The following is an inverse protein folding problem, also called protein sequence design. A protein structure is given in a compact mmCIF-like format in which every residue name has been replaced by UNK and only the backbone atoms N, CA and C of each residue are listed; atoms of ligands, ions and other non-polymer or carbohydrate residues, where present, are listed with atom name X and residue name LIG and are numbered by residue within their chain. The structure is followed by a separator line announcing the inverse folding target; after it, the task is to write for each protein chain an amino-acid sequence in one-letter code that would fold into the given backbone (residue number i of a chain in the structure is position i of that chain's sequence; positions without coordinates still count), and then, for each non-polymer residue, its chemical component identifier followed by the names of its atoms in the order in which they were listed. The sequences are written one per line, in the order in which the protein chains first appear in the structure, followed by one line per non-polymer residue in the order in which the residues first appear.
data_IF_854498623597
#
_entry.id   IF_854498623597
#
_cell.length_a   1.000
_cell.length_b   1.000
_cell.length_c   1.000
_cell.angle_alpha   90.00
_cell.angle_beta   90.00
_cell.angle_gamma   90.00
#
_symmetry.space_group_name_H-M   'P 1'
#
loop_
_entity.id
_entity.type
_entity.pdbx_description
1 polymer ?
#
# COMPACT_ATOMS: atom_id res chain seq x y z
N UNK A 1 27.30 -15.64 19.36
CA UNK A 1 27.03 -14.32 18.15
C UNK A 1 25.93 -13.61 18.97
N UNK A 2 25.82 -12.38 19.10
CA UNK A 2 24.77 -11.85 19.82
C UNK A 2 23.54 -11.47 18.81
N UNK A 3 22.53 -11.89 19.16
CA UNK A 3 21.41 -12.10 17.99
C UNK A 3 20.92 -10.94 17.32
N UNK A 4 20.93 -9.48 17.41
CA UNK A 4 20.80 -8.34 16.48
C UNK A 4 22.66 -7.92 15.81
N UNK A 5 23.48 -8.42 15.98
CA UNK A 5 24.76 -8.87 14.74
C UNK A 5 24.31 -9.66 13.70
N UNK A 6 23.20 -10.99 14.08
CA UNK A 6 23.54 -11.94 13.28
C UNK A 6 22.06 -11.37 12.23
N UNK A 7 21.42 -10.70 12.80
CA UNK A 7 19.86 -9.64 12.08
C UNK A 7 20.52 -8.82 11.27
N UNK A 8 21.83 -7.80 11.49
CA UNK A 8 22.34 -7.15 10.69
C UNK A 8 22.95 -7.75 10.00
N UNK A 9 23.71 -8.73 9.20
CA UNK A 9 24.29 -9.85 8.77
C UNK A 9 22.86 -10.39 7.94
N UNK A 10 22.27 -10.52 8.35
CA UNK A 10 21.03 -10.84 7.84
C UNK A 10 20.44 -10.20 6.81
N UNK A 11 20.09 -9.33 7.27
CA UNK A 11 19.46 -7.99 6.25
C UNK A 11 20.55 -7.13 5.03
N UNK A 12 21.69 -7.38 5.89
CA UNK A 12 23.17 -6.55 4.62
C UNK A 12 22.71 -8.00 3.65
N UNK A 13 23.26 -9.29 3.81
CA UNK A 13 23.21 -10.55 2.63
C UNK A 13 21.83 -10.04 2.18
N UNK A 14 20.50 -9.89 2.33
CA UNK A 14 19.27 -10.20 1.37
C UNK A 14 18.55 -9.00 1.43
N UNK A 15 18.87 -7.84 1.78
CA UNK A 15 18.24 -6.57 1.08
C UNK A 15 18.69 -6.20 -0.23
N UNK A 16 17.67 -5.93 -0.62
CA UNK A 16 17.80 -4.80 -2.02
C UNK A 16 16.74 -3.87 -2.18
N UNK A 17 16.95 -3.33 -3.68
CA UNK A 17 16.12 -1.53 -3.86
C UNK A 17 15.04 -2.70 -3.67
N UNK A 18 14.29 -3.65 -4.40
CA UNK A 18 13.43 -4.53 -4.46
C UNK A 18 12.97 -5.23 -3.19
N UNK A 19 13.94 -5.46 -2.01
CA UNK A 19 13.51 -6.66 -1.03
C UNK A 19 14.16 -5.67 0.17
N UNK A 20 13.18 -4.68 0.43
CA UNK A 20 13.96 -3.48 1.90
C UNK A 20 12.93 -3.77 3.33
N UNK A 21 11.66 -4.10 2.86
CA UNK A 21 10.54 -4.29 3.86
C UNK A 21 10.27 -5.76 4.52
N UNK A 22 10.41 -5.89 5.92
CA UNK A 22 10.06 -7.09 6.32
C UNK A 22 8.90 -6.98 7.11
N UNK A 23 8.22 -8.07 7.00
CA UNK A 23 7.33 -8.39 8.76
C UNK A 23 8.20 -8.76 9.61
N UNK A 24 7.66 -8.86 11.04
CA UNK A 24 7.98 -9.55 11.93
C UNK A 24 8.55 -11.16 12.02
N UNK A 25 7.37 -11.85 11.04
CA UNK A 25 7.26 -13.36 10.41
C UNK A 25 7.96 -13.38 9.63
N UNK A 26 8.92 -12.66 8.55
CA UNK A 26 9.36 -12.67 7.97
C UNK A 26 10.94 -12.81 8.90
N UNK A 27 11.15 -11.95 9.13
CA UNK A 27 12.11 -11.56 10.31
C UNK A 27 12.65 -13.30 11.35
N UNK A 28 11.45 -13.70 11.67
CA UNK A 28 11.34 -15.02 12.70
C UNK A 28 11.85 -16.16 12.12
N UNK A 29 11.67 -16.43 10.84
CA UNK A 29 11.86 -17.65 10.10
C UNK A 29 13.15 -17.26 10.03
N UNK A 30 13.96 -16.14 10.08
CA UNK A 30 15.87 -16.41 10.48
C UNK A 30 16.24 -16.58 11.91
N UNK A 31 15.28 -16.86 12.69
CA UNK A 31 15.76 -17.42 13.99
C UNK A 31 14.86 -18.70 14.31
N UNK A 32 14.45 -19.44 14.23
CA UNK A 32 13.20 -20.30 14.36
C UNK A 32 13.87 -20.91 15.61
N UNK A 33 14.67 -21.03 16.46
CA UNK A 33 14.68 -21.46 18.18
C UNK A 33 14.45 -19.92 18.81
N UNK A 34 14.17 -18.80 18.18
CA UNK A 34 14.01 -18.26 19.28
C UNK A 34 12.23 -17.78 19.32
N UNK A 35 11.58 -17.66 20.79
CA UNK A 35 10.45 -17.20 20.98
C UNK A 35 9.85 -16.28 20.27
N UNK A 36 9.00 -15.82 19.38
CA UNK A 36 8.22 -14.04 19.41
C UNK A 36 8.58 -12.68 20.12
N UNK A 37 8.47 -13.65 21.32
CA UNK A 37 8.72 -12.18 22.85
C UNK A 37 10.49 -11.82 22.56
N UNK A 38 11.05 -12.84 22.70
CA UNK A 38 12.56 -12.47 22.47
C UNK A 38 13.00 -11.71 21.16
N UNK A 39 12.28 -12.13 19.93
CA UNK A 39 12.14 -11.92 18.53
C UNK A 39 11.92 -9.94 18.57
N UNK A 40 10.67 -9.71 19.31
CA UNK A 40 10.30 -8.26 19.39
C UNK A 40 10.85 -7.14 20.69
N UNK A 41 12.06 -7.85 21.38
CA UNK A 41 12.95 -6.94 22.03
C UNK A 41 13.67 -7.01 21.34
N UNK A 42 14.63 -8.11 20.44
CA UNK A 42 16.08 -7.63 19.83
C UNK A 42 15.04 -6.56 18.11
N UNK A 43 13.63 -6.70 17.85
CA UNK A 43 13.70 -6.01 16.89
C UNK A 43 13.74 -4.67 17.36
N UNK A 44 12.66 -4.29 18.95
CA UNK A 44 12.49 -3.09 19.21
C UNK A 44 14.14 -2.49 19.74
N UNK A 45 15.33 -3.23 19.91
CA UNK A 45 16.76 -3.10 20.24
C UNK A 45 17.27 -2.73 18.52
N UNK A 46 17.03 -3.32 17.55
CA UNK A 46 17.52 -2.69 16.42
C UNK A 46 16.41 -1.33 15.70
N UNK A 47 16.00 -1.26 15.78
CA UNK A 47 15.04 0.21 15.86
C UNK A 47 15.64 1.35 16.59
N UNK A 48 15.94 1.16 18.13
CA UNK A 48 16.49 1.95 18.46
C UNK A 48 18.03 2.05 18.24
N UNK A 49 18.68 1.39 17.54
CA UNK A 49 20.05 1.23 17.57
C UNK A 49 20.37 1.44 15.19
N UNK A 50 18.86 2.18 15.05
CA UNK A 50 18.92 2.35 13.58
C UNK A 50 19.49 1.64 12.44
N UNK A 51 19.44 0.55 12.94
CA UNK A 51 19.54 -0.76 12.15
C UNK A 51 18.41 -1.20 11.32
N UNK A 52 16.85 -1.20 11.93
CA UNK A 52 15.47 -1.38 11.28
C UNK A 52 15.20 -0.20 11.76
N UNK A 53 14.32 0.53 10.88
CA UNK A 53 13.04 1.22 11.07
C UNK A 53 11.77 0.84 10.75
N UNK A 54 11.08 1.18 12.23
CA UNK A 54 9.56 0.45 12.23
C UNK A 54 8.90 1.75 11.14
N UNK A 55 8.10 0.87 10.63
CA UNK A 55 7.22 1.69 9.89
C UNK A 55 5.60 1.76 10.10
N UNK A 56 5.57 0.90 10.68
CA UNK A 56 4.40 0.34 10.81
C UNK A 56 3.80 -0.80 12.47
N UNK A 57 2.93 -1.29 13.55
CA UNK A 57 3.12 -2.53 14.07
C UNK A 57 3.40 -3.66 13.28
N UNK A 58 4.64 -4.07 13.17
CA UNK A 58 4.92 -5.43 12.50
C UNK A 58 5.62 -5.42 11.56
N UNK A 59 5.64 -3.98 10.80
CA UNK A 59 6.08 -3.52 9.71
C UNK A 59 7.39 -2.95 9.81
N UNK A 60 8.94 -3.76 9.56
CA UNK A 60 10.19 -3.12 9.35
C UNK A 60 10.97 -2.99 8.42
N UNK A 61 11.20 -1.68 8.26
CA UNK A 61 12.08 -1.38 6.75
C UNK A 61 13.82 -1.03 7.01
N UNK A 62 14.75 -1.86 6.36
CA UNK A 62 15.66 -1.83 6.80
C UNK A 62 16.48 -0.22 5.50
N UNK A 63 17.13 0.64 6.38
CA UNK A 63 17.19 1.91 5.42
C UNK A 63 18.61 1.96 5.14
N UNK A 64 19.82 1.00 4.90
CA UNK A 64 20.94 0.73 4.31
C UNK A 64 20.52 0.73 3.08
N UNK A 65 19.61 0.19 2.19
CA UNK A 65 19.77 -0.02 1.01
C UNK A 65 18.72 1.20 0.36
N UNK A 66 19.13 1.25 -0.94
CA UNK A 66 18.44 2.46 -1.86
C UNK A 66 16.91 1.92 -1.95
N UNK A 67 15.89 3.02 -1.54
CA UNK A 67 14.37 2.08 -1.94
C UNK A 67 13.64 3.76 -2.12
N UNK A 68 12.60 3.23 -2.82
CA UNK A 68 11.56 4.76 -3.48
C UNK A 68 10.16 4.32 -2.56
N UNK A 69 10.74 6.17 -1.72
CA UNK A 69 9.76 6.09 -0.38
C UNK A 69 8.23 6.29 -1.12
N UNK A 70 7.72 6.73 -2.31
CA UNK A 70 6.66 6.56 -2.61
C UNK A 70 6.07 5.19 -2.72
N UNK A 71 6.96 4.49 -3.10
CA UNK A 71 6.17 2.81 -2.77
C UNK A 71 5.75 2.41 -1.55
N UNK A 72 6.48 2.63 -0.23
CA UNK A 72 6.45 2.13 0.97
C UNK A 72 5.02 1.52 0.94
N UNK A 73 4.09 2.59 0.89
CA UNK A 73 2.47 2.25 1.86
C UNK A 73 1.68 1.37 0.75
N UNK A 74 2.28 1.49 -0.25
CA UNK A 74 2.01 0.20 -1.31
C UNK A 74 2.74 -1.16 -1.02
N UNK A 75 3.75 -1.49 -0.85
CA UNK A 75 4.33 -2.30 -0.52
C UNK A 75 3.98 -2.93 1.13
N UNK A 76 3.51 -1.94 1.84
CA UNK A 76 3.15 -2.71 3.27
C UNK A 76 1.47 -2.71 3.43
N UNK A 77 0.83 -2.01 1.94
CA UNK A 77 -0.80 -2.34 2.51
C UNK A 77 -0.54 -3.96 1.90
N UNK A 78 0.24 -4.73 0.88
CA UNK A 78 0.34 -5.69 0.26
C UNK A 78 0.81 -6.85 1.61
N UNK A 79 1.49 -6.42 2.36
CA UNK A 79 2.08 -7.09 3.10
C UNK A 79 0.96 -7.32 4.55
N UNK A 80 0.41 -6.33 4.91
CA UNK A 80 -1.05 -6.42 5.93
C UNK A 80 -2.09 -6.99 5.79
N UNK A 81 -2.09 -7.34 4.25
CA UNK A 81 -3.00 -7.65 3.84
C UNK A 81 -3.11 -8.96 2.50
N UNK A 82 -2.02 -10.19 2.97
CA UNK A 82 -1.49 -10.77 1.78
C UNK A 82 -2.09 -11.64 1.53
N UNK A 83 -2.98 -12.16 2.94
CA UNK A 83 -4.41 -13.47 2.78
C UNK A 83 -5.66 -12.83 2.33
N UNK A 84 -5.41 -11.61 1.81
CA UNK A 84 -7.03 -11.07 1.59
C UNK A 84 -7.02 -10.69 0.25
N UNK A 85 -8.08 -10.21 -0.52
CA UNK A 85 -8.33 -9.48 -1.72
C UNK A 85 -8.34 -8.36 -1.48
N UNK A 86 -7.35 -7.48 -2.23
CA UNK A 86 -7.20 -5.95 -2.09
C UNK A 86 -7.03 -5.23 -3.26
N UNK A 87 -7.58 -3.92 -3.59
CA UNK A 87 -7.18 -2.91 -4.83
C UNK A 87 -7.33 -1.69 -4.29
N UNK A 88 -6.28 -1.01 -4.89
CA UNK A 88 -6.72 0.19 -5.02
C UNK A 88 -8.02 1.04 -5.42
N UNK A 89 -9.04 1.63 -4.29
CA UNK A 89 -9.94 2.49 -5.27
C UNK A 89 -10.39 4.04 -4.12
N UNK A 90 -11.21 4.41 -4.70
CA UNK A 90 -11.65 5.40 -3.61
C UNK A 90 -10.69 6.70 -3.87
N UNK A 91 -10.61 7.52 -2.77
CA UNK A 91 -9.67 8.73 -3.13
C UNK A 91 -8.99 8.89 -4.17
N UNK A 92 -7.97 7.79 -3.46
CA UNK A 92 -6.52 7.28 -4.01
C UNK A 92 -6.59 7.33 -5.76
N UNK A 93 -7.71 6.43 -6.31
CA UNK A 93 -7.94 6.52 -7.46
C UNK A 93 -8.81 7.71 -8.47
N UNK A 94 -9.77 8.29 -7.45
CA UNK A 94 -10.76 9.41 -7.73
C UNK A 94 -9.30 10.71 -8.24
N UNK A 95 -8.42 10.66 -7.18
CA UNK A 95 -7.50 11.58 -7.21
C UNK A 95 -6.66 11.67 -8.64
N UNK A 96 -5.76 10.57 -8.72
CA UNK A 96 -5.09 10.48 -9.79
C UNK A 96 -5.70 10.06 -11.11
N UNK A 97 -7.12 10.36 -11.30
CA UNK A 97 -8.03 10.71 -12.19
C UNK A 97 -8.04 12.06 -12.21
N UNK A 98 -7.80 13.47 -11.46
CA UNK A 98 -8.14 14.72 -10.70
C UNK A 98 -9.46 15.08 -11.21
N UNK A 99 -10.68 13.96 -10.88
CA UNK A 99 -11.84 14.13 -10.10
C UNK A 99 -12.29 14.36 -9.22
N UNK A 100 -11.03 14.30 -7.77
CA UNK A 100 -11.41 15.04 -6.95
C UNK A 100 -9.51 15.91 -6.59
N UNK A 101 -9.95 17.10 -6.52
CA UNK A 101 -9.04 17.90 -6.74
C UNK A 101 -7.94 18.09 -5.91
N UNK A 102 -8.38 17.95 -4.06
CA UNK A 102 -7.65 17.42 -3.23
C UNK A 102 -6.46 16.55 -3.01
N UNK A 103 -5.38 16.84 -3.01
CA UNK A 103 -4.05 15.78 -3.43
C UNK A 103 -4.02 15.40 -1.65
N UNK A 104 -4.55 13.94 -1.63
CA UNK A 104 -4.39 13.13 -0.65
C UNK A 104 -3.20 12.77 -0.70
N UNK A 105 -2.06 13.56 -0.68
CA UNK A 105 -0.58 13.71 -0.57
C UNK A 105 -0.69 12.70 0.58
N UNK A 106 0.55 11.22 1.10
CA UNK A 106 0.83 10.74 1.99
C UNK A 106 -0.45 9.60 2.22
N UNK A 107 -2.03 9.79 1.70
CA UNK A 107 -2.80 9.08 2.22
C UNK A 107 -3.24 7.69 1.07
N UNK A 108 -3.37 6.35 1.13
CA UNK A 108 -3.96 5.62 0.44
C UNK A 108 -5.33 4.43 1.00
N UNK A 109 -5.94 4.58 0.29
CA UNK A 109 -7.25 3.95 0.34
C UNK A 109 -7.29 2.70 -0.56
N UNK A 110 -7.51 1.52 -0.12
CA UNK A 110 -7.68 0.10 -0.46
C UNK A 110 -8.61 -0.32 -0.23
N UNK A 111 -9.48 -0.92 -1.13
CA UNK A 111 -10.78 -2.36 -0.74
C UNK A 111 -10.07 -3.51 -0.32
N UNK A 112 -10.42 -3.84 0.52
CA UNK A 112 -10.13 -5.27 1.15
C UNK A 112 -11.53 -6.28 1.61
N UNK A 113 -11.25 -7.63 1.04
CA UNK A 113 -12.24 -8.47 1.32
C UNK A 113 -11.94 -8.73 3.19
N UNK A 114 -11.11 -8.10 3.96
CA UNK A 114 -10.74 -8.10 5.58
C UNK A 114 -11.31 -6.67 5.45
N UNK A 115 -10.65 -6.48 7.25
CA UNK A 115 -11.41 -6.01 8.23
C UNK A 115 -11.29 -4.26 7.59
N UNK A 116 -12.18 -3.42 8.04
CA UNK A 116 -11.67 -1.93 7.56
C UNK A 116 -10.46 -1.65 8.95
N UNK A 117 -9.71 -0.77 8.45
CA UNK A 117 -8.60 -0.12 9.53
C UNK A 117 -7.74 1.00 8.69
N UNK A 118 -7.41 1.85 9.65
CA UNK A 118 -6.48 2.66 9.25
C UNK A 118 -5.47 2.50 10.24
N UNK A 119 -4.54 2.80 9.27
CA UNK A 119 -3.12 2.21 9.68
C UNK A 119 -2.11 3.26 9.60
N UNK A 120 -1.23 3.63 10.05
CA UNK A 120 -0.41 5.03 10.15
C UNK A 120 1.08 4.82 10.05
N UNK A 121 1.76 5.01 9.07
CA UNK A 121 3.22 4.59 8.54
C UNK A 121 4.21 5.35 8.47
N UNK A 122 3.99 5.95 10.16
CA UNK A 122 5.09 7.47 10.56
C UNK A 122 4.67 8.21 9.62
N UNK A 123 6.41 8.70 8.68
CA UNK A 123 6.52 9.58 8.00
C UNK A 123 6.36 9.15 6.67
N UNK A 124 5.80 8.34 6.66
CA UNK A 124 5.57 7.75 4.79
C UNK A 124 4.08 7.70 4.93
N UNK A 125 2.86 8.57 5.53
CA UNK A 125 1.63 8.45 5.50
C UNK A 125 0.81 7.77 6.17
N UNK A 126 -0.33 7.70 5.53
CA UNK A 126 -1.54 6.87 6.10
C UNK A 126 -2.19 5.35 4.99
N UNK A 127 -2.26 4.62 5.69
CA UNK A 127 -3.35 3.43 4.45
C UNK A 127 -4.37 3.14 5.38
N UNK A 128 -5.89 3.30 4.48
CA UNK A 128 -6.97 3.31 5.14
C UNK A 128 -7.37 1.95 4.22
N UNK A 129 -7.94 0.66 5.07
CA UNK A 129 -8.13 -0.33 4.39
C UNK A 129 -9.88 0.15 4.41
N UNK A 130 -10.91 -0.33 3.35
CA UNK A 130 -12.28 -0.33 3.35
C UNK A 130 -12.70 -1.77 2.74
N UNK A 131 -13.75 -2.34 4.31
CA UNK A 131 -14.14 -3.66 3.78
C UNK A 131 -15.07 -3.26 2.63
N UNK A 132 -15.05 -4.74 1.82
CA UNK A 132 -15.68 -4.92 0.66
C UNK A 132 -16.34 -6.21 0.47
N UNK A 133 -17.67 -6.71 0.19
CA UNK A 133 -18.01 -7.96 -0.48
C UNK A 133 -17.98 -8.24 -1.82
N UNK A 134 -17.63 -6.72 -2.55
CA UNK A 134 -17.54 -6.77 -3.88
C UNK A 134 -16.34 -8.45 -4.41
N UNK A 135 -17.02 -9.36 -5.05
CA UNK A 135 -15.62 -10.45 -5.82
C UNK A 135 -16.26 -10.86 -6.98
N UNK A 136 -15.10 -11.10 -7.82
CA UNK A 136 -15.14 -11.75 -9.05
C UNK A 136 -15.89 -11.25 -10.39
N UNK A 137 -16.81 -11.37 -10.62
CA UNK A 137 -17.98 -10.87 -11.08
C UNK A 137 -18.49 -9.71 -11.54
N UNK A 138 -18.22 -8.81 -10.54
CA UNK A 138 -18.70 -7.53 -9.93
C UNK A 138 -17.81 -6.61 -10.17
N UNK A 139 -16.55 -7.35 -10.62
CA UNK A 139 -14.91 -6.60 -10.57
C UNK A 139 -14.38 -6.29 -12.17
N UNK A 140 -15.39 -7.57 -12.81
CA UNK A 140 -14.63 -7.85 -13.45
C UNK A 140 -14.78 -6.75 -15.29
N UNK A 141 -13.41 -6.14 -15.67
CA UNK A 141 -13.06 -5.23 -16.68
C UNK A 141 -12.55 -3.78 -15.98
N UNK A 142 -13.09 -3.75 -14.55
CA UNK A 142 -12.79 -2.86 -13.76
C UNK A 142 -11.56 -2.63 -13.00
N UNK A 143 -10.82 -3.47 -12.78
CA UNK A 143 -9.36 -3.69 -12.26
C UNK A 143 -8.08 -4.13 -13.19
N UNK A 144 -7.03 -3.51 -12.88
CA UNK A 144 -6.28 -3.48 -13.82
C UNK A 144 -4.69 -3.41 -12.66
N UNK A 145 -3.87 -4.63 -12.80
CA UNK A 145 -2.13 -4.60 -12.52
C UNK A 145 -1.63 -3.29 -12.22
N UNK A 146 -1.65 -2.14 -11.78
CA UNK A 146 -0.79 -1.12 -11.56
C UNK A 146 0.79 -1.45 -11.65
N UNK A 147 1.45 -1.65 -12.85
CA UNK A 147 2.92 -2.24 -12.77
C UNK A 147 3.99 -1.16 -11.59
N UNK A 148 3.31 -0.18 -11.81
CA UNK A 148 4.12 0.97 -10.39
C UNK A 148 3.80 0.57 -9.29
N UNK A 149 2.96 0.12 -8.73
CA UNK A 149 3.01 -0.10 -7.50
C UNK A 149 2.45 -1.26 -6.93
N UNK A 150 2.70 -2.43 -8.14
CA UNK A 150 2.60 -3.75 -7.96
C UNK A 150 0.96 -4.34 -7.30
N UNK A 151 -0.39 -3.62 -7.19
CA UNK A 151 -1.08 -3.63 -6.77
C UNK A 151 -2.36 -3.52 -7.94
N UNK A 152 -3.68 -4.46 -7.75
CA UNK A 152 -4.89 -4.17 -8.61
C UNK A 152 -5.21 -2.60 -7.98
N UNK A 153 -5.72 -2.14 -9.39
CA UNK A 153 -5.94 -0.74 -9.11
C UNK A 153 -7.61 -0.90 -9.55
N UNK A 154 -8.47 -0.41 -9.03
CA UNK A 154 -9.88 0.11 -9.56
C UNK A 154 -9.94 1.25 -10.65
N UNK A 155 -10.48 1.42 -12.17
CA UNK A 155 -10.56 2.37 -13.10
C UNK A 155 -11.97 3.25 -12.20
N UNK A 156 -11.44 4.71 -12.85
CA UNK A 156 -12.34 5.61 -11.82
C UNK A 156 -14.36 5.28 -11.71
N UNK A 157 -14.25 4.54 -12.79
CA UNK A 157 -16.18 4.25 -12.66
C UNK A 157 -16.08 3.39 -11.51
N UNK A 158 -15.27 1.85 -11.00
CA UNK A 158 -15.68 1.20 -10.02
C UNK A 158 -15.08 2.16 -8.49
N UNK A 159 -13.88 3.06 -8.72
CA UNK A 159 -13.78 3.95 -7.44
C UNK A 159 -14.85 4.78 -7.52
N UNK A 160 -15.58 5.55 -8.08
CA UNK A 160 -16.71 5.89 -8.36
C UNK A 160 -18.14 5.30 -7.32
N UNK A 161 -18.11 3.96 -7.94
CA UNK A 161 -19.29 3.19 -7.56
C UNK A 161 -18.76 2.78 -5.83
N UNK A 162 -17.56 2.68 -5.19
CA UNK A 162 -17.14 2.33 -3.74
C UNK A 162 -17.36 3.78 -3.19
N UNK A 163 -16.99 4.77 -3.70
CA UNK A 163 -17.41 5.73 -3.14
C UNK A 163 -18.78 6.30 -2.46
N UNK A 164 -19.71 6.20 -3.20
CA UNK A 164 -21.19 5.94 -3.20
C UNK A 164 -21.27 4.86 -2.12
N UNK A 165 -21.14 3.92 -2.59
CA UNK A 165 -21.45 2.40 -1.85
C UNK A 165 -20.85 2.25 -0.31
N UNK A 166 -19.68 3.28 0.15
CA UNK A 166 -19.33 3.50 1.56
C UNK A 166 -19.84 5.09 1.85
N UNK A 167 -20.32 5.48 1.04
CA UNK A 167 -21.51 7.14 1.29
C UNK A 167 -20.39 7.81 1.86
N UNK A 168 -19.11 7.98 1.31
CA UNK A 168 -17.99 8.79 1.89
C UNK A 168 -18.11 10.41 1.81
N UNK A 169 -17.31 11.02 2.47
CA UNK A 169 -17.58 12.91 2.77
C UNK A 169 -16.81 13.26 1.20
N UNK A 170 -16.10 12.52 0.70
CA UNK A 170 -15.07 12.84 -0.66
C UNK A 170 -16.43 13.24 -1.60
N UNK A 171 -17.31 12.66 -1.50
CA UNK A 171 -18.48 12.78 -3.09
C UNK A 171 -18.35 14.29 -2.72
N UNK A 172 -18.48 15.15 -1.80
CA UNK A 172 -18.76 16.59 -1.47
C UNK A 172 -17.65 17.35 -2.81
N UNK A 173 -16.69 16.49 -2.72
CA UNK A 173 -15.50 17.22 -3.16
C UNK A 173 -15.30 17.14 -4.85
N UNK A 174 -15.87 15.89 -5.32
CA UNK A 174 -16.11 15.49 -6.64
C UNK A 174 -16.05 16.60 -8.17
N UNK A 175 -15.34 16.85 -8.86
CA UNK A 175 -15.62 17.17 -10.56
C UNK A 175 -15.90 17.04 -11.26
N UNK A 176 -17.79 17.16 -11.10
CA UNK A 176 -18.71 16.61 -12.28
C UNK A 176 -18.12 16.50 -13.78
N UNK A 177 -17.49 17.69 -14.04
CA UNK A 177 -17.01 18.20 -15.10
C UNK A 177 -16.19 17.06 -15.91
N UNK A 178 -15.04 17.00 -15.14
CA UNK A 178 -14.27 16.25 -14.92
C UNK A 178 -14.52 14.35 -15.49
N UNK A 179 -15.65 14.43 -14.31
CA UNK A 179 -15.90 12.94 -14.29
C UNK A 179 -16.60 12.58 -15.49
N UNK A 180 -17.34 13.67 -16.11
CA UNK A 180 -18.36 13.19 -17.08
C UNK A 180 -17.48 13.37 -18.51
N UNK A 181 -16.22 14.18 -18.46
CA UNK A 181 -15.31 14.16 -19.80
C UNK A 181 -15.07 12.88 -19.75
N UNK A 182 -13.98 12.52 -18.84
CA UNK A 182 -13.89 11.15 -18.76
C UNK A 182 -14.70 10.02 -19.45
N UNK A 183 -15.98 10.03 -18.80
CA UNK A 183 -17.07 8.85 -19.34
C UNK A 183 -17.36 9.11 -20.93
N UNK A 184 -17.00 10.38 -21.42
CA UNK A 184 -17.46 10.46 -22.86
C UNK A 184 -16.19 9.92 -24.03
N UNK A 185 -15.24 10.40 -23.36
CA UNK A 185 -13.70 10.03 -23.82
C UNK A 185 -13.29 8.57 -23.84
N UNK A 186 -14.23 7.73 -23.50
CA UNK A 186 -14.03 5.94 -22.81
C UNK A 186 -12.69 6.19 -22.61
N UNK A 187 -11.76 6.75 -21.77
CA UNK A 187 -10.69 6.64 -20.97
C UNK A 187 -10.55 5.56 -20.52
N UNK A 188 -9.61 4.27 -21.66
CA UNK A 188 -9.52 2.93 -20.97
C UNK A 188 -8.25 2.83 -20.07
N UNK A 189 -8.20 1.76 -19.19
CA UNK A 189 -6.76 1.66 -18.69
C UNK A 189 -5.37 1.39 -19.43
N UNK A 190 -5.61 0.83 -20.81
CA UNK A 190 -4.48 1.17 -21.56
C UNK A 190 -3.98 2.37 -21.37
N UNK A 191 -4.51 3.81 -21.60
CA UNK A 191 -4.09 4.88 -21.80
C UNK A 191 -2.65 5.53 -20.55
N UNK A 192 -2.87 4.98 -19.54
CA UNK A 192 -2.49 5.60 -18.33
C UNK A 192 -1.06 5.23 -18.23
N UNK A 193 -0.41 3.92 -18.95
CA UNK A 193 0.77 3.43 -19.29
C UNK A 193 2.07 4.92 -20.17
N UNK A 194 1.04 5.76 -20.74
CA UNK A 194 1.73 6.94 -21.55
C UNK A 194 1.70 8.27 -20.41
N UNK A 195 1.06 8.23 -19.58
CA UNK A 195 1.01 9.88 -18.93
C UNK A 195 2.20 10.03 -17.49
N UNK A 196 2.65 8.35 -17.34
CA UNK A 196 3.41 8.63 -16.19
C UNK A 196 5.20 8.52 -16.41
N UNK A 197 5.35 8.45 -17.97
CA UNK A 197 6.74 8.14 -18.17
C UNK A 197 7.65 9.97 -18.52
N UNK A 198 6.38 10.95 -18.75
CA UNK A 198 6.59 12.38 -18.30
C UNK A 198 6.41 13.21 -17.45
N UNK A 199 6.38 13.16 -16.41
CA UNK A 199 6.32 13.68 -15.13
C UNK A 199 7.63 13.87 -14.02
#
# INVERSE_FOLDING_TARGET
MQPIRVLEDILWKNSSPDCFLYSAEDLHVFFPGMSYEALMKMLSRAEKSNILRRVCKGIYLYPKVPYIASKVLYLVACRLRSGCFNYISLESVLCSYSIISQQMLSWLTVMTSGRSNIIRCGSFGTIEFVHTEKSGSSLNGHLYLDKWSGMLTADFKLAMEDEKDCRRKSMNLIDWDVYNYLLKEGFDNGCRQQIRINS
#
